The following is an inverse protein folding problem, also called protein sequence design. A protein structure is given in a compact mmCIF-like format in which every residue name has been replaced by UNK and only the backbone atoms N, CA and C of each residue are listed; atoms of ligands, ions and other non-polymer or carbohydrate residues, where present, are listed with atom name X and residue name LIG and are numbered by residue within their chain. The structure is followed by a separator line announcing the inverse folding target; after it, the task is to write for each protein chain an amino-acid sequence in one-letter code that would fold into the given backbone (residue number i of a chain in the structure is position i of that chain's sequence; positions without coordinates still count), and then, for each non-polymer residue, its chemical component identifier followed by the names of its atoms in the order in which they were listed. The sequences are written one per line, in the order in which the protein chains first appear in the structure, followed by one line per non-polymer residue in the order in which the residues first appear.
data_IF_451535560847
#
_entry.id   IF_451535560847
#
_cell.length_a   1.000
_cell.length_b   1.000
_cell.length_c   1.000
_cell.angle_alpha   90.00
_cell.angle_beta   90.00
_cell.angle_gamma   90.00
#
_symmetry.space_group_name_H-M   'P 1'
#
loop_
_entity.id
_entity.type
_entity.pdbx_description
1 polymer ?
#
# COMPACT_ATOMS: atom_id res chain seq x y z
N UNK A 1 22.26 25.37 20.06
CA UNK A 1 22.50 26.32 21.79
C UNK A 1 23.21 24.78 22.16
N UNK A 2 23.74 24.95 22.86
CA UNK A 2 24.90 23.93 23.81
C UNK A 2 23.52 23.75 24.68
N UNK A 3 23.76 22.86 25.38
CA UNK A 3 22.58 22.24 26.75
C UNK A 3 23.09 22.98 28.07
N UNK A 4 24.31 23.65 28.31
CA UNK A 4 24.55 24.40 29.33
C UNK A 4 24.43 26.15 29.03
N UNK A 5 24.45 26.27 28.08
CA UNK A 5 24.02 28.06 27.60
C UNK A 5 22.33 27.76 27.38
N UNK A 6 21.76 26.75 27.26
CA UNK A 6 20.00 26.46 27.61
C UNK A 6 19.61 26.46 28.97
N UNK A 7 20.42 25.78 30.00
CA UNK A 7 20.24 25.51 31.42
C UNK A 7 20.02 27.08 31.61
N UNK A 8 21.52 27.77 31.56
CA UNK A 8 21.33 29.22 32.10
C UNK A 8 20.58 29.95 31.37
N UNK A 9 20.26 30.07 30.37
CA UNK A 9 19.31 30.90 29.64
C UNK A 9 18.17 30.36 30.30
N UNK A 10 17.11 29.37 30.97
CA UNK A 10 16.28 29.29 31.18
C UNK A 10 16.60 29.42 32.97
N UNK A 11 17.71 29.00 33.74
CA UNK A 11 17.78 29.87 35.36
C UNK A 11 17.31 31.25 34.90
N UNK A 12 18.06 32.12 34.33
CA UNK A 12 17.80 33.17 34.12
C UNK A 12 16.41 33.83 33.90
N UNK A 13 15.44 33.08 32.79
CA UNK A 13 14.04 33.22 32.60
C UNK A 13 13.79 33.21 33.66
N UNK A 14 13.80 32.01 34.02
CA UNK A 14 12.71 31.54 35.54
C UNK A 14 13.04 32.86 36.44
N UNK A 15 13.93 33.23 36.29
CA UNK A 15 14.43 34.30 38.04
C UNK A 15 13.44 35.40 37.90
N UNK A 16 13.51 35.84 35.95
CA UNK A 16 12.85 37.05 36.21
C UNK A 16 10.97 36.92 35.80
N UNK A 17 10.79 35.41 35.24
CA UNK A 17 9.11 35.40 35.27
C UNK A 17 8.79 35.45 36.82
N UNK A 18 9.61 35.95 38.04
CA UNK A 18 9.03 35.40 39.48
C UNK A 18 8.77 37.34 40.10
N UNK A 19 9.29 37.82 38.92
CA UNK A 19 8.61 39.27 39.20
C UNK A 19 7.51 40.21 38.13
N UNK A 20 7.19 41.08 38.39
CA UNK A 20 5.91 41.68 37.92
C UNK A 20 6.20 41.61 36.14
N UNK A 21 5.41 40.96 35.49
CA UNK A 21 5.02 40.27 33.87
C UNK A 21 4.97 41.75 33.12
N UNK A 22 4.66 42.82 33.59
CA UNK A 22 4.71 44.10 32.80
C UNK A 22 5.98 44.22 32.43
N UNK A 23 7.00 44.24 33.28
CA UNK A 23 8.38 44.86 32.90
C UNK A 23 9.11 44.10 32.37
N UNK A 24 8.62 42.80 31.94
CA UNK A 24 9.20 41.72 31.03
C UNK A 24 9.27 42.04 29.50
N UNK A 25 10.25 41.76 28.45
CA UNK A 25 10.27 42.31 27.36
C UNK A 25 9.88 41.64 26.50
N UNK A 26 9.26 41.60 25.63
CA UNK A 26 8.38 41.13 24.44
C UNK A 26 9.08 39.90 23.90
N UNK A 27 10.22 39.80 24.09
CA UNK A 27 11.10 38.85 23.85
C UNK A 27 11.62 37.72 24.82
N UNK A 28 11.45 38.57 26.45
CA UNK A 28 11.57 37.21 27.04
C UNK A 28 10.24 36.70 26.96
N UNK A 29 9.16 37.02 27.15
CA UNK A 29 7.63 36.44 26.92
C UNK A 29 7.61 35.72 25.87
N UNK A 30 8.12 35.94 24.89
CA UNK A 30 8.31 35.04 23.02
C UNK A 30 9.16 33.73 23.86
N UNK A 31 10.11 33.94 23.98
CA UNK A 31 11.10 32.59 24.77
C UNK A 31 11.08 32.29 26.17
N UNK A 32 10.29 32.59 26.86
CA UNK A 32 9.42 31.83 27.92
C UNK A 32 8.12 30.74 27.58
N UNK A 33 7.24 31.78 26.37
CA UNK A 33 6.27 30.85 25.94
C UNK A 33 6.90 29.41 25.02
N UNK A 34 7.99 29.65 23.91
CA UNK A 34 8.71 28.91 23.50
C UNK A 34 9.22 27.00 24.24
N UNK A 35 10.03 28.17 25.40
CA UNK A 35 10.46 26.75 26.20
C UNK A 35 9.69 26.09 26.89
N UNK A 36 8.19 27.29 27.17
CA UNK A 36 7.19 25.94 28.08
C UNK A 36 6.20 25.33 27.22
N UNK A 37 6.26 26.01 25.90
CA UNK A 37 5.37 25.07 24.93
C UNK A 37 5.62 24.68 23.45
N UNK A 38 6.97 25.06 22.96
CA UNK A 38 7.52 24.70 21.76
C UNK A 38 8.04 23.34 21.22
N UNK A 39 8.11 23.22 19.65
CA UNK A 39 7.89 21.82 19.57
C UNK A 39 9.54 21.33 19.85
N UNK A 40 9.98 21.03 20.98
CA UNK A 40 10.97 20.70 21.22
C UNK A 40 10.79 19.79 22.48
N UNK A 41 11.90 18.94 22.98
CA UNK A 41 12.01 18.11 24.00
C UNK A 41 11.16 16.96 23.63
N UNK A 42 9.66 16.35 25.04
CA UNK A 42 8.77 15.98 24.42
C UNK A 42 7.50 16.05 23.51
N UNK A 43 7.35 17.54 23.10
CA UNK A 43 6.75 17.73 22.12
C UNK A 43 7.01 18.04 20.68
N UNK A 44 8.74 17.66 20.39
CA UNK A 44 9.64 17.79 19.38
C UNK A 44 8.33 16.62 17.98
N UNK A 45 7.70 17.69 16.87
CA UNK A 45 7.25 17.03 15.63
C UNK A 45 8.07 16.66 14.69
N UNK A 46 7.43 15.47 13.97
CA UNK A 46 8.32 14.59 13.19
C UNK A 46 9.01 15.51 11.98
N UNK A 47 10.42 15.21 12.13
CA UNK A 47 11.56 15.97 11.47
C UNK A 47 10.82 16.70 9.93
N UNK A 48 11.10 17.36 9.96
CA UNK A 48 11.03 17.82 8.35
C UNK A 48 11.54 16.71 7.48
N UNK A 49 10.27 16.19 6.45
CA UNK A 49 10.72 15.16 5.06
C UNK A 49 10.69 13.75 5.58
N UNK A 50 10.18 13.78 6.91
CA UNK A 50 10.06 12.18 7.38
C UNK A 50 9.02 11.20 6.63
N UNK A 51 7.76 12.01 5.71
CA UNK A 51 6.77 11.60 4.95
C UNK A 51 7.68 11.31 3.70
N UNK A 52 8.37 12.05 3.03
CA UNK A 52 8.99 11.50 1.53
C UNK A 52 9.88 10.35 1.92
N UNK A 53 10.57 10.10 3.15
CA UNK A 53 11.29 8.98 3.88
C UNK A 53 10.21 7.84 3.46
N UNK A 54 9.46 7.96 4.44
CA UNK A 54 7.99 6.78 4.94
C UNK A 54 7.38 6.01 4.15
N UNK A 55 7.54 6.95 2.54
CA UNK A 55 6.78 6.73 1.64
C UNK A 55 7.51 6.22 0.65
N UNK A 56 8.92 6.68 0.58
CA UNK A 56 10.01 5.57 -0.51
C UNK A 56 10.27 4.20 0.48
N UNK A 57 10.81 4.22 1.46
CA UNK A 57 10.91 2.79 1.72
C UNK A 57 9.78 1.57 1.84
N UNK A 58 8.55 2.69 2.25
CA UNK A 58 7.31 1.76 2.09
C UNK A 58 7.17 1.11 0.21
N UNK A 59 7.52 1.77 -0.76
CA UNK A 59 7.61 1.41 -1.66
C UNK A 59 8.42 0.51 -2.39
N UNK A 60 9.88 0.95 -1.72
CA UNK A 60 11.06 -0.55 -1.97
C UNK A 60 10.00 -1.58 -1.28
N UNK A 61 10.00 -1.75 -0.17
CA UNK A 61 9.33 -2.68 0.62
C UNK A 61 8.08 -3.65 -0.42
N UNK A 62 7.09 -2.97 -0.81
CA UNK A 62 5.98 -3.34 -1.29
C UNK A 62 7.48 -4.00 -2.91
N UNK A 63 7.91 -2.93 -3.28
CA UNK A 63 8.84 -3.33 -4.71
C UNK A 63 9.72 -4.88 -4.73
N UNK A 64 10.34 -4.95 -3.39
CA UNK A 64 11.02 -6.11 -2.92
C UNK A 64 10.35 -7.11 -3.25
N UNK A 65 9.04 -6.84 -2.55
CA UNK A 65 7.74 -8.01 -2.01
C UNK A 65 7.46 -8.85 -3.43
N UNK A 66 7.21 -7.70 -4.37
CA UNK A 66 6.70 -8.11 -5.74
C UNK A 66 8.02 -9.16 -6.27
N UNK A 67 9.00 -8.12 -6.52
CA UNK A 67 10.46 -8.93 -7.00
C UNK A 67 10.60 -10.62 -6.63
N UNK A 68 10.49 -10.77 -5.37
CA UNK A 68 10.43 -11.80 -4.52
C UNK A 68 9.75 -12.44 -5.26
N UNK A 69 8.31 -12.30 -5.15
CA UNK A 69 7.04 -13.22 -5.29
C UNK A 69 7.05 -13.71 -6.77
N UNK A 70 7.37 -12.35 -7.69
CA UNK A 70 7.33 -12.93 -9.59
C UNK A 70 8.36 -13.49 -9.14
N UNK A 71 9.71 -13.80 -8.68
CA UNK A 71 11.23 -14.37 -8.90
C UNK A 71 10.72 -15.74 -8.50
N UNK A 72 9.87 -16.02 -7.38
CA UNK A 72 9.73 -17.55 -7.25
C UNK A 72 8.85 -18.19 -7.88
N UNK A 73 8.00 -17.07 -8.26
CA UNK A 73 6.26 -17.77 -9.06
C UNK A 73 7.04 -18.15 -10.90
N UNK A 74 8.37 -17.67 -10.91
CA UNK A 74 8.77 -17.70 -12.04
C UNK A 74 9.19 -18.96 -12.68
N UNK A 75 9.17 -20.08 -11.38
CA UNK A 75 9.86 -21.39 -10.88
C UNK A 75 8.46 -22.48 -10.75
N UNK A 76 7.26 -21.61 -11.17
CA UNK A 76 6.63 -22.46 -10.66
C UNK A 76 6.07 -23.25 -12.22
N UNK A 77 5.18 -24.69 -11.67
CA UNK A 77 4.65 -25.42 -12.96
C UNK A 77 3.61 -24.39 -13.82
N UNK A 78 3.64 -25.09 -14.95
CA UNK A 78 2.60 -24.81 -15.94
C UNK A 78 1.45 -24.24 -15.46
N UNK A 79 0.04 -23.55 -16.00
CA UNK A 79 -1.13 -23.59 -15.73
C UNK A 79 -1.78 -25.04 -15.98
N UNK A 80 -2.84 -25.64 -15.20
CA UNK A 80 -4.01 -26.88 -15.56
C UNK A 80 -4.27 -26.41 -16.97
N UNK A 81 -4.14 -27.52 -17.79
CA UNK A 81 -5.43 -27.23 -18.89
C UNK A 81 -6.70 -27.29 -19.17
N UNK A 82 -7.04 -26.61 -17.93
CA UNK A 82 -8.56 -25.92 -18.35
C UNK A 82 -8.19 -24.55 -17.78
N UNK A 83 -7.30 -24.14 -17.49
CA UNK A 83 -6.97 -22.60 -17.79
C UNK A 83 -6.46 -22.23 -18.61
N UNK A 84 -7.47 -22.29 -19.72
CA UNK A 84 -7.59 -22.05 -21.24
C UNK A 84 -8.40 -21.21 -21.77
N UNK A 85 -8.58 -20.12 -22.53
CA UNK A 85 -9.60 -19.82 -23.13
C UNK A 85 -10.35 -20.52 -23.59
N UNK A 86 -9.93 -21.78 -24.25
CA UNK A 86 -10.90 -22.18 -25.13
C UNK A 86 -11.42 -23.49 -24.58
N UNK A 87 -11.14 -24.05 -23.35
CA UNK A 87 -11.76 -24.74 -22.48
C UNK A 87 -12.47 -24.15 -22.06
N UNK A 88 -12.46 -23.12 -21.04
CA UNK A 88 -13.38 -22.52 -20.36
C UNK A 88 -14.47 -21.35 -21.75
N UNK A 89 -14.13 -21.09 -22.80
CA UNK A 89 -15.42 -21.24 -23.65
C UNK A 89 -16.34 -22.22 -24.05
N UNK A 90 -15.80 -23.50 -24.08
CA UNK A 90 -16.26 -25.07 -24.24
C UNK A 90 -17.54 -25.10 -22.79
N UNK A 91 -16.81 -24.79 -21.39
CA UNK A 91 -17.81 -24.95 -20.48
C UNK A 91 -18.82 -23.75 -19.92
N UNK A 92 -18.46 -22.82 -20.83
CA UNK A 92 -19.46 -21.92 -20.64
C UNK A 92 -20.52 -22.10 -22.15
N UNK A 93 -20.34 -23.28 -23.20
CA UNK A 93 -21.54 -23.09 -23.69
C UNK A 93 -22.19 -24.79 -23.53
N UNK A 94 -21.14 -25.44 -22.48
CA UNK A 94 -22.54 -26.46 -21.84
C UNK A 94 -23.11 -25.93 -20.43
N UNK A 95 -22.68 -24.98 -20.26
CA UNK A 95 -23.47 -24.56 -19.08
C UNK A 95 -24.67 -23.67 -20.16
N UNK A 96 -24.27 -23.16 -20.89
CA UNK A 96 -25.80 -22.49 -21.48
C UNK A 96 -26.73 -23.53 -22.08
N UNK A 97 -26.28 -25.20 -22.27
CA UNK A 97 -26.76 -25.80 -22.81
C UNK A 97 -27.56 -26.49 -21.29
N UNK A 98 -27.19 -26.73 -20.31
CA UNK A 98 -27.65 -27.15 -19.27
C UNK A 98 -28.53 -26.06 -18.60
N UNK A 99 -28.68 -24.97 -19.36
CA UNK A 99 -29.67 -23.64 -18.61
C UNK A 99 -29.20 -23.43 -17.18
N UNK A 100 -28.08 -23.34 -16.74
CA UNK A 100 -27.19 -23.18 -15.37
C UNK A 100 -27.09 -21.76 -15.05
N UNK A 101 -27.77 -21.00 -13.99
CA UNK A 101 -28.35 -19.84 -13.82
C UNK A 101 -28.86 -19.05 -14.55
N UNK A 102 -29.85 -19.37 -14.94
CA UNK A 102 -30.62 -18.86 -15.90
C UNK A 102 -31.60 -17.68 -15.73
N UNK A 103 -31.50 -17.06 -14.16
CA UNK A 103 -32.02 -15.40 -13.61
C UNK A 103 -31.01 -14.23 -13.95
N UNK A 104 -29.74 -14.96 -13.45
CA UNK A 104 -28.45 -13.99 -13.81
C UNK A 104 -27.21 -14.13 -13.74
N UNK A 105 -27.26 -15.20 -14.44
CA UNK A 105 -26.02 -15.92 -14.90
C UNK A 105 -25.76 -15.79 -16.53
N UNK A 106 -24.89 -16.54 -16.94
CA UNK A 106 -24.44 -16.84 -18.61
C UNK A 106 -25.45 -17.58 -19.51
N UNK A 107 -26.56 -17.88 -18.97
CA UNK A 107 -27.88 -18.42 -19.76
C UNK A 107 -28.91 -17.58 -19.26
N UNK A 108 -29.34 -16.52 -19.10
CA UNK A 108 -29.99 -15.79 -18.78
C UNK A 108 -30.28 -14.86 -20.23
N UNK A 109 -31.58 -14.50 -20.43
CA UNK A 109 -32.05 -13.72 -21.37
C UNK A 109 -31.18 -12.55 -20.97
N UNK A 110 -30.34 -12.04 -22.26
CA UNK A 110 -30.06 -10.61 -22.32
C UNK A 110 -28.33 -10.73 -21.39
N UNK A 111 -27.99 -11.96 -21.50
CA UNK A 111 -26.33 -12.11 -20.44
C UNK A 111 -25.29 -10.75 -21.76
N UNK A 112 -24.83 -10.26 -21.24
CA UNK A 112 -23.72 -9.68 -22.41
C UNK A 112 -21.71 -9.21 -21.47
N UNK A 113 -21.69 -10.39 -20.76
CA UNK A 113 -20.25 -10.73 -20.00
C UNK A 113 -20.12 -11.91 -20.89
N UNK A 114 -18.21 -11.67 -20.57
CA UNK A 114 -17.50 -13.09 -20.86
C UNK A 114 -17.73 -14.63 -20.52
N UNK A 115 -18.40 -14.69 -19.49
CA UNK A 115 -18.97 -15.59 -18.71
C UNK A 115 -17.56 -15.84 -17.76
N UNK A 116 -16.97 -17.23 -17.63
CA UNK A 116 -16.34 -18.00 -16.74
C UNK A 116 -14.64 -18.12 -17.56
N UNK A 117 -14.77 -16.86 -18.79
CA UNK A 117 -13.55 -17.15 -19.27
C UNK A 117 -12.66 -15.58 -18.30
N UNK A 118 -11.65 -16.08 -17.92
CA UNK A 118 -10.25 -15.35 -17.28
C UNK A 118 -8.87 -15.57 -17.96
N UNK A 119 -8.71 -16.92 -18.55
CA UNK A 119 -7.48 -17.40 -18.84
C UNK A 119 -7.00 -16.51 -19.96
N UNK A 120 -5.81 -16.74 -20.63
CA UNK A 120 -5.30 -16.65 -21.82
C UNK A 120 -5.53 -17.72 -22.81
N UNK A 121 -5.56 -17.43 -24.02
CA UNK A 121 -5.55 -18.52 -24.65
C UNK A 121 -4.62 -19.86 -24.89
N UNK A 122 -4.55 -20.75 -25.31
CA UNK A 122 -3.57 -22.30 -25.23
C UNK A 122 -2.39 -21.99 -25.69
N UNK A 123 -2.74 -21.40 -26.57
CA UNK A 123 -1.36 -21.00 -27.55
C UNK A 123 -0.38 -19.58 -27.04
N UNK A 124 -0.82 -18.93 -26.15
CA UNK A 124 -0.70 -17.89 -25.53
C UNK A 124 0.11 -18.52 -24.70
N UNK A 125 -0.13 -19.92 -24.29
CA UNK A 125 0.39 -20.36 -22.85
C UNK A 125 1.59 -21.42 -22.71
N UNK A 126 1.56 -21.45 -24.20
CA UNK A 126 2.35 -22.83 -24.78
C UNK A 126 1.49 -23.97 -24.29
N UNK A 127 0.24 -24.36 -24.13
CA UNK A 127 -0.14 -25.63 -24.32
C UNK A 127 -1.02 -25.77 -24.91
N UNK A 128 -0.09 -27.12 -25.32
CA UNK A 128 -0.97 -28.05 -26.67
C UNK A 128 -2.33 -28.42 -26.39
N UNK A 129 -3.15 -27.94 -27.00
CA UNK A 129 -4.95 -28.84 -26.60
C UNK A 129 -5.11 -30.02 -27.22
N UNK A 130 -3.91 -30.89 -27.89
CA UNK A 130 -4.23 -31.77 -28.15
C UNK A 130 -4.21 -33.12 -27.36
N UNK A 131 -5.45 -34.41 -27.37
CA UNK A 131 -5.42 -34.97 -26.37
C UNK A 131 -4.62 -36.34 -26.83
N UNK A 132 -3.89 -36.51 -25.11
CA UNK A 132 -2.81 -37.60 -25.13
C UNK A 132 -3.42 -38.79 -25.26
N UNK A 133 -4.66 -39.30 -26.08
CA UNK A 133 -5.42 -40.53 -26.13
C UNK A 133 -4.46 -41.38 -27.17
N UNK A 134 -3.82 -41.25 -27.13
CA UNK A 134 -2.30 -42.34 -28.00
C UNK A 134 -1.49 -42.85 -26.92
N UNK A 135 -2.07 -43.32 -26.08
CA UNK A 135 -1.66 -44.36 -25.07
C UNK A 135 -2.85 -45.42 -24.61
#
# INVERSE_FOLDING_TARGET
MPPQDQAELWMQLRDRMKVDWNEMTLQEKKAAWWIAFGPHGPRAESPPGEWGQVWFYTGIGVAVSAVLFLGIHSFARPPPRTMTKEWQEATNEYLKEEQVNPIYGISSEGYKGKGYVQSKSAKAQGISLESEDDI
#
